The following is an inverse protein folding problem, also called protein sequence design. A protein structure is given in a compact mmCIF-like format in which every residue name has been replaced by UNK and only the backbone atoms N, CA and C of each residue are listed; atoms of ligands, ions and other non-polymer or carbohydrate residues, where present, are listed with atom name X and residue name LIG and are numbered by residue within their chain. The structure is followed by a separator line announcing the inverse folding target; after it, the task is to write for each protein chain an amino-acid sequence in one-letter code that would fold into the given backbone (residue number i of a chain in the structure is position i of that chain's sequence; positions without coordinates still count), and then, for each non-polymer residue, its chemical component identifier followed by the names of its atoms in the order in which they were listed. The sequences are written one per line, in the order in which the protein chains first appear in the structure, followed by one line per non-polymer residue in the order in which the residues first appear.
data_IF_449085546077
#
_entry.id   IF_449085546077
#
_cell.length_a   1.000
_cell.length_b   1.000
_cell.length_c   1.000
_cell.angle_alpha   90.00
_cell.angle_beta   90.00
_cell.angle_gamma   90.00
#
_symmetry.space_group_name_H-M   'P 1'
#
loop_
_entity.id
_entity.type
_entity.pdbx_description
1 polymer ?
#
# COMPACT_ATOMS: atom_id res chain seq x y z
N UNK A 1 -5.30 -16.95 10.98
CA UNK A 1 -4.60 -16.03 10.63
C UNK A 1 -3.94 -14.94 11.78
N UNK A 2 -2.92 -14.81 11.69
CA UNK A 2 -1.92 -13.89 12.67
C UNK A 2 -1.39 -12.22 11.77
N UNK A 3 -1.79 -11.35 12.37
CA UNK A 3 -1.53 -9.90 11.82
C UNK A 3 -1.24 -9.01 13.58
N UNK A 4 -0.27 -7.99 13.22
CA UNK A 4 0.08 -6.94 14.26
C UNK A 4 0.91 -6.03 13.48
N UNK A 5 0.17 -5.52 12.71
CA UNK A 5 1.16 -4.65 11.73
C UNK A 5 0.78 -3.24 11.70
N UNK A 6 -0.88 -2.55 12.81
CA UNK A 6 -1.21 -1.74 13.51
C UNK A 6 -1.31 -1.74 15.30
N UNK A 7 -1.51 -0.36 15.21
CA UNK A 7 -1.79 -0.01 16.51
C UNK A 7 -2.86 -0.42 17.10
N UNK A 8 -3.99 -0.64 16.07
CA UNK A 8 -5.28 -1.58 16.63
C UNK A 8 -5.34 -2.79 16.62
N UNK A 9 -4.49 -3.46 16.67
CA UNK A 9 -4.84 -4.89 16.66
C UNK A 9 -5.11 -5.43 18.45
N UNK A 10 -5.64 -6.33 17.85
CA UNK A 10 -6.58 -7.18 18.92
C UNK A 10 -6.25 -7.47 20.59
N UNK A 11 -6.02 -6.67 21.60
CA UNK A 11 -5.66 -6.45 22.84
C UNK A 11 -3.99 -6.14 22.85
N UNK A 12 -3.32 -5.35 21.75
CA UNK A 12 -1.94 -5.25 21.69
C UNK A 12 -1.12 -6.15 21.58
N UNK A 13 -1.46 -7.68 20.97
CA UNK A 13 -1.21 -8.77 20.74
C UNK A 13 -0.82 -9.64 19.36
N UNK A 14 -2.04 -9.10 18.69
CA UNK A 14 -2.36 -9.70 17.10
C UNK A 14 -3.78 -10.29 17.41
N UNK A 15 -4.08 -9.77 16.06
CA UNK A 15 -5.60 -10.60 15.49
C UNK A 15 -5.24 -11.97 15.06
N UNK A 16 -6.09 -12.62 15.40
CA UNK A 16 -6.39 -14.26 15.21
C UNK A 16 -7.43 -14.89 14.69
N UNK A 17 -8.96 -13.76 14.44
CA UNK A 17 -9.82 -14.51 14.34
C UNK A 17 -10.33 -13.25 11.97
N UNK A 18 -10.04 -12.64 13.39
CA UNK A 18 -10.14 -11.17 11.92
C UNK A 18 -9.69 -10.29 12.54
N UNK A 19 -9.55 -9.02 11.64
CA UNK A 19 -8.68 -7.71 11.82
C UNK A 19 -9.68 -7.05 12.51
N UNK A 20 -9.25 -6.15 13.41
CA UNK A 20 -10.22 -5.07 14.24
C UNK A 20 -10.24 -4.02 12.91
N UNK A 21 -9.55 -3.71 12.30
CA UNK A 21 -9.50 -3.13 10.34
C UNK A 21 -10.77 -3.84 9.77
N UNK A 22 -11.72 -4.91 10.24
CA UNK A 22 -12.33 -5.60 9.12
C UNK A 22 -11.60 -6.81 8.22
N UNK A 23 -10.47 -7.28 8.43
CA UNK A 23 -9.90 -7.77 7.17
C UNK A 23 -10.16 -9.05 7.64
N UNK A 24 -10.48 -10.15 6.80
CA UNK A 24 -10.94 -11.49 6.94
C UNK A 24 -9.42 -12.13 7.38
N UNK A 25 -9.43 -13.62 7.58
CA UNK A 25 -8.25 -14.85 7.54
C UNK A 25 -7.92 -14.63 6.32
N UNK A 26 -8.86 -15.18 5.12
CA UNK A 26 -8.34 -15.31 4.25
C UNK A 26 -7.53 -14.39 3.18
N UNK A 27 -8.15 -13.22 3.51
CA UNK A 27 -7.12 -12.03 2.88
C UNK A 27 -5.57 -11.54 3.96
N UNK A 28 -6.08 -11.79 5.08
CA UNK A 28 -4.81 -11.84 5.80
C UNK A 28 -3.65 -12.64 5.30
N UNK A 29 -4.13 -14.23 4.87
CA UNK A 29 -3.58 -14.89 4.10
C UNK A 29 -2.91 -15.10 2.79
N UNK A 30 -3.46 -14.85 2.17
CA UNK A 30 -3.26 -14.04 1.15
C UNK A 30 -2.33 -12.91 0.52
N UNK A 31 -2.29 -11.78 2.12
CA UNK A 31 -1.38 -11.08 2.05
C UNK A 31 -0.25 -11.42 2.31
N UNK A 32 0.20 -12.52 3.64
CA UNK A 32 1.31 -13.49 3.61
C UNK A 32 1.88 -14.42 2.54
N UNK A 33 1.31 -14.97 1.80
CA UNK A 33 1.38 -15.31 0.54
C UNK A 33 2.30 -14.51 -0.35
N UNK A 34 1.38 -13.32 -0.72
CA UNK A 34 1.90 -12.34 -1.62
C UNK A 34 3.22 -11.45 -1.32
N UNK A 35 3.05 -11.92 0.28
CA UNK A 35 4.69 -11.19 1.00
C UNK A 35 5.75 -12.32 0.13
N UNK A 36 5.41 -13.42 0.65
CA UNK A 36 6.72 -14.42 0.60
C UNK A 36 6.66 -14.64 -0.70
N UNK A 37 5.74 -14.53 -2.03
CA UNK A 37 6.30 -14.54 -3.35
C UNK A 37 7.25 -13.26 -3.55
N UNK A 38 6.82 -12.03 -2.96
CA UNK A 38 7.77 -10.75 -3.34
C UNK A 38 9.24 -11.24 -2.72
N UNK A 39 9.74 -11.85 -1.79
CA UNK A 39 10.58 -11.84 -1.41
C UNK A 39 11.40 -13.03 -2.17
N UNK A 40 10.80 -14.19 -2.70
CA UNK A 40 11.22 -14.52 -3.92
C UNK A 40 12.11 -14.03 -5.11
N UNK A 41 10.70 -13.02 -5.52
CA UNK A 41 11.17 -12.22 -7.08
C UNK A 41 12.69 -11.16 -6.08
N UNK A 42 12.57 -10.60 -5.49
CA UNK A 42 13.51 -9.87 -5.07
C UNK A 42 14.74 -10.59 -4.60
N UNK A 43 14.77 -11.90 -4.84
CA UNK A 43 16.05 -12.94 -4.46
C UNK A 43 16.64 -12.57 -5.61
N UNK A 44 15.63 -12.96 -7.20
CA UNK A 44 16.32 -13.03 -8.42
C UNK A 44 16.43 -11.50 -8.71
N UNK A 45 15.91 -10.47 -8.78
CA UNK A 45 16.02 -9.19 -9.34
C UNK A 45 17.62 -8.50 -8.39
N UNK A 46 17.90 -9.24 -6.99
CA UNK A 46 19.02 -8.92 -6.52
C UNK A 46 20.45 -9.76 -7.36
N UNK A 47 20.36 -10.36 -7.70
CA UNK A 47 20.86 -11.32 -8.13
C UNK A 47 21.13 -10.53 -9.41
N UNK A 48 19.77 -10.31 -10.25
CA UNK A 48 20.01 -9.60 -11.65
C UNK A 48 21.10 -8.20 -11.81
N UNK A 49 20.78 -7.38 -10.32
CA UNK A 49 20.96 -6.50 -10.17
C UNK A 49 22.69 -6.12 -9.84
N UNK A 50 23.28 -7.23 -9.42
CA UNK A 50 24.62 -7.79 -9.18
C UNK A 50 25.57 -7.79 -10.73
N UNK A 51 24.79 -8.06 -12.12
CA UNK A 51 25.53 -8.00 -12.91
C UNK A 51 24.90 -6.66 -14.20
N UNK A 52 24.35 -5.71 -12.86
CA UNK A 52 24.43 -4.08 -13.94
C UNK A 52 22.75 -4.52 -14.55
N UNK A 53 21.90 -5.28 -14.65
CA UNK A 53 20.35 -5.78 -14.81
C UNK A 53 19.40 -5.51 -13.79
N UNK A 54 18.71 -3.79 -14.14
CA UNK A 54 17.98 -4.05 -13.54
C UNK A 54 16.48 -4.44 -14.20
N UNK A 55 15.34 -4.40 -13.71
CA UNK A 55 13.49 -4.65 -13.97
C UNK A 55 12.79 -3.76 -13.53
N UNK A 56 12.61 -2.72 -14.21
CA UNK A 56 11.51 -1.53 -13.83
C UNK A 56 10.11 -2.09 -13.75
N UNK A 57 9.83 -3.40 -14.35
CA UNK A 57 8.65 -3.99 -13.91
C UNK A 57 8.41 -4.84 -12.74
N UNK A 58 9.30 -5.26 -12.21
CA UNK A 58 10.15 -6.21 -11.29
C UNK A 58 9.76 -4.59 -9.81
N UNK A 59 10.34 -3.86 -10.51
CA UNK A 59 10.56 -2.77 -9.63
C UNK A 59 9.03 -2.56 -9.09
N UNK A 60 8.21 -1.87 -10.20
CA UNK A 60 6.69 -1.53 -9.56
C UNK A 60 5.45 -2.54 -8.91
N UNK A 61 6.19 -4.31 -10.02
CA UNK A 61 5.67 -5.01 -9.10
C UNK A 61 5.68 -5.10 -7.75
N UNK A 62 6.79 -5.05 -7.12
CA UNK A 62 6.98 -5.11 -6.03
C UNK A 62 7.02 -4.05 -4.90
N UNK A 63 6.57 -2.61 -5.55
CA UNK A 63 5.79 -1.27 -4.70
C UNK A 63 4.31 -1.71 -4.44
N UNK A 64 3.66 -2.02 -5.45
CA UNK A 64 2.63 -2.07 -6.00
C UNK A 64 1.71 -3.21 -4.60
N UNK A 65 2.61 -4.30 -4.61
CA UNK A 65 2.60 -5.39 -3.89
C UNK A 65 2.50 -5.24 -2.46
N UNK A 66 3.49 -4.79 -2.18
CA UNK A 66 3.72 -4.23 -0.50
C UNK A 66 2.89 -3.20 -0.52
N UNK A 67 2.33 -1.88 -0.92
CA UNK A 67 1.41 -0.88 -1.29
C UNK A 67 0.20 -1.37 -0.50
N UNK A 68 -0.20 -2.03 -1.18
CA UNK A 68 -1.85 -3.49 -1.27
C UNK A 68 -1.86 -4.09 0.09
N UNK A 69 -0.69 -4.40 0.32
CA UNK A 69 -0.37 -5.23 1.40
C UNK A 69 -0.69 -4.45 2.72
N UNK A 70 -1.15 -2.73 3.00
CA UNK A 70 -0.81 -1.50 4.21
C UNK A 70 -2.19 -2.52 4.62
N UNK A 71 -1.96 -2.03 5.88
CA UNK A 71 -3.36 -1.54 6.67
C UNK A 71 -4.45 -0.84 6.17
N UNK A 72 -5.53 -0.95 6.23
CA UNK A 72 -6.72 -0.84 5.53
C UNK A 72 -6.80 -0.10 4.00
N UNK A 73 -5.73 -0.98 3.27
CA UNK A 73 -5.61 -0.58 2.05
C UNK A 73 -6.41 -1.23 1.17
N UNK A 74 -6.37 -2.71 1.52
CA UNK A 74 -7.43 -3.13 0.24
C UNK A 74 -8.10 -4.86 1.18
N UNK A 75 -9.27 -5.05 0.83
CA UNK A 75 -9.98 -6.10 1.40
C UNK A 75 -10.55 -7.40 0.41
N UNK A 76 -10.10 -6.88 -0.84
CA UNK A 76 -10.70 -7.90 -2.04
C UNK A 76 -9.74 -9.04 -2.04
N UNK A 77 -10.25 -10.49 -1.64
CA UNK A 77 -9.03 -11.59 -2.12
C UNK A 77 -9.44 -11.86 -3.22
N UNK A 78 -9.91 -11.24 -4.51
CA UNK A 78 -9.72 -12.00 -5.39
C UNK A 78 -8.51 -10.95 -6.77
N UNK A 79 -8.53 -10.02 -5.96
CA UNK A 79 -7.02 -8.70 -6.31
C UNK A 79 -5.66 -9.22 -5.74
N UNK A 80 -5.92 -9.77 -4.65
CA UNK A 80 -4.67 -10.94 -3.79
C UNK A 80 -4.28 -11.64 -5.07
N UNK A 81 -5.22 -12.69 -5.20
CA UNK A 81 -5.35 -14.15 -6.18
C UNK A 81 -4.87 -13.55 -7.57
N UNK A 82 -4.95 -12.55 -8.18
CA UNK A 82 -4.14 -12.16 -9.55
C UNK A 82 -3.00 -11.23 -9.33
N UNK A 83 -3.37 -10.73 -8.23
CA UNK A 83 -1.82 -10.05 -8.19
C UNK A 83 -0.71 -11.32 -7.75
N UNK A 84 -0.91 -12.39 -7.05
CA UNK A 84 0.19 -13.91 -6.86
C UNK A 84 -0.08 -14.38 -7.99
N UNK A 85 -1.21 -14.70 -9.07
CA UNK A 85 -0.83 -14.92 -10.37
C UNK A 85 0.18 -13.90 -11.29
N UNK A 86 -0.03 -12.96 -11.16
CA UNK A 86 1.11 -11.66 -11.36
C UNK A 86 2.61 -12.16 -11.27
N UNK A 87 2.36 -12.38 -9.99
CA UNK A 87 4.05 -12.86 -9.30
C UNK A 87 4.67 -14.39 -9.96
N UNK A 88 3.67 -15.38 -9.92
CA UNK A 88 4.42 -16.34 -10.62
C UNK A 88 4.73 -15.71 -12.24
N UNK A 89 3.82 -15.30 -12.91
CA UNK A 89 4.44 -15.16 -14.31
C UNK A 89 6.08 -14.17 -14.38
N UNK A 90 5.80 -12.92 -13.43
CA UNK A 90 7.01 -12.43 -13.08
C UNK A 90 8.39 -13.08 -12.44
N UNK A 91 8.00 -13.63 -11.81
CA UNK A 91 8.98 -14.86 -11.81
C UNK A 91 9.56 -15.72 -12.41
N UNK A 92 8.86 -15.77 -13.28
CA UNK A 92 9.15 -17.20 -14.69
C UNK A 92 10.11 -16.23 -15.32
N UNK A 93 9.47 -14.54 -15.64
CA UNK A 93 10.23 -13.96 -16.89
C UNK A 93 11.75 -13.61 -15.83
N UNK A 94 11.71 -13.69 -14.64
CA UNK A 94 13.35 -13.27 -13.99
C UNK A 94 14.27 -14.43 -14.32
N UNK A 95 13.73 -15.24 -13.93
CA UNK A 95 14.78 -16.61 -13.88
C UNK A 95 14.63 -16.60 -15.84
N UNK A 96 14.48 -16.33 -16.60
CA UNK A 96 14.81 -16.45 -17.99
C UNK A 96 14.96 -15.49 -18.56
N UNK A 97 15.57 -14.34 -17.65
CA UNK A 97 16.84 -13.18 -18.07
C UNK A 97 18.17 -13.70 -17.25
N UNK A 98 17.49 -14.36 -16.01
CA UNK A 98 19.06 -14.94 -15.29
C UNK A 98 19.63 -15.89 -16.31
N UNK A 99 19.13 -16.66 -17.07
CA UNK A 99 19.45 -17.78 -17.95
C UNK A 99 20.19 -17.29 -18.96
N UNK A 100 19.08 -16.19 -19.76
CA UNK A 100 19.92 -15.13 -20.58
C UNK A 100 21.63 -14.93 -20.46
N UNK A 101 21.39 -14.25 -19.27
CA UNK A 101 22.38 -13.58 -18.65
C UNK A 101 23.82 -14.97 -18.10
N UNK A 102 23.50 -16.12 -18.39
CA UNK A 102 23.73 -17.30 -17.93
C UNK A 102 24.51 -17.75 -16.06
N UNK A 103 23.34 -17.41 -16.06
CA UNK A 103 23.15 -17.43 -14.25
C UNK A 103 22.33 -18.35 -14.43
N UNK A 104 22.33 -19.73 -13.54
CA UNK A 104 21.57 -20.76 -13.03
C UNK A 104 21.44 -20.60 -11.59
N UNK A 105 20.19 -20.06 -10.90
CA UNK A 105 20.20 -19.91 -9.17
C UNK A 105 19.68 -20.85 -8.68
N UNK A 106 20.49 -21.13 -7.63
CA UNK A 106 19.74 -22.71 -6.71
C UNK A 106 18.63 -22.11 -6.41
N UNK A 107 17.71 -23.21 -6.63
CA UNK A 107 15.98 -23.03 -6.68
C UNK A 107 15.85 -23.68 -5.06
N UNK A 108 16.55 -23.50 -4.33
CA UNK A 108 15.90 -24.70 -3.13
C UNK A 108 15.23 -23.66 -2.00
N UNK A 109 14.79 -22.58 -2.10
CA UNK A 109 13.72 -21.87 -1.33
C UNK A 109 12.60 -21.82 -2.71
N UNK A 110 11.44 -22.79 -1.79
CA UNK A 110 10.25 -22.73 -2.17
C UNK A 110 9.54 -21.19 -2.88
N UNK A 111 9.99 -20.67 -2.12
CA UNK A 111 9.49 -19.01 -2.82
C UNK A 111 9.90 -18.84 -4.19
N UNK A 112 11.08 -19.31 -4.58
CA UNK A 112 10.85 -19.44 -6.10
C UNK A 112 10.27 -20.93 -7.35
N UNK A 113 9.73 -21.64 -6.44
CA UNK A 113 9.08 -22.54 -7.26
C UNK A 113 7.77 -22.77 -6.83
N UNK A 114 7.26 -22.27 -6.02
CA UNK A 114 5.66 -22.59 -5.67
C UNK A 114 5.05 -21.73 -6.30
N UNK A 115 4.21 -22.36 -6.84
CA UNK A 115 2.93 -22.08 -7.90
C UNK A 115 1.44 -23.09 -7.37
N UNK A 116 0.21 -21.78 -7.76
CA UNK A 116 -1.08 -22.87 -7.69
C UNK A 116 -1.99 -22.28 -8.26
N UNK A 117 -3.38 -22.69 -9.09
CA UNK A 117 -3.74 -21.72 -9.69
C UNK A 117 -5.16 -21.55 -8.35
N UNK A 118 -5.07 -23.16 -7.79
CA UNK A 118 -6.50 -23.34 -6.76
C UNK A 118 -6.47 -22.09 -5.55
N UNK A 119 -7.39 -21.73 -5.31
CA UNK A 119 -7.43 -20.65 -3.86
C UNK A 119 -7.38 -21.41 -2.72
N UNK A 120 -7.80 -22.65 -2.79
CA UNK A 120 -7.42 -23.36 -1.55
C UNK A 120 -5.89 -24.23 -1.12
N UNK A 121 -5.51 -24.48 -2.45
CA UNK A 121 -3.37 -24.38 -2.06
C UNK A 121 -2.99 -23.31 -1.27
N UNK A 122 -3.54 -21.98 -1.58
CA UNK A 122 -2.90 -20.98 -1.53
C UNK A 122 -3.19 -20.46 -0.07
N UNK A 123 -4.59 -20.82 0.08
CA UNK A 123 -5.07 -20.73 2.02
C UNK A 123 -3.93 -21.76 2.73
N UNK A 124 -4.09 -23.05 2.49
CA UNK A 124 -3.05 -24.19 2.68
C UNK A 124 -1.45 -23.59 2.89
N UNK A 125 -1.13 -23.09 1.82
CA UNK A 125 0.84 -22.31 1.41
C UNK A 125 0.23 -20.58 2.85
N UNK A 126 -0.40 -20.65 2.58
CA UNK A 126 -0.07 -19.31 3.36
C UNK A 126 0.08 -19.01 5.01
N UNK A 127 -1.10 -20.44 5.47
CA UNK A 127 -0.77 -21.18 6.68
C UNK A 127 0.63 -21.22 7.15
N UNK A 128 1.49 -21.75 6.04
CA UNK A 128 3.20 -21.95 6.70
C UNK A 128 4.07 -20.36 6.72
N UNK A 129 3.36 -20.09 5.44
CA UNK A 129 4.76 -18.93 5.58
C UNK A 129 4.45 -17.63 6.03
N UNK A 130 3.29 -17.71 6.75
CA UNK A 130 2.39 -16.46 7.35
C UNK A 130 3.77 -16.00 8.78
N UNK A 131 3.55 -14.38 9.28
CA UNK A 131 4.35 -14.39 10.16
C UNK A 131 4.56 -15.19 11.61
N UNK A 132 3.96 -15.92 11.57
CA UNK A 132 4.34 -17.03 12.64
C UNK A 132 5.46 -18.55 12.61
N UNK A 133 5.60 -18.61 11.08
CA UNK A 133 6.80 -19.55 10.62
C UNK A 133 8.02 -18.84 10.61
N UNK A 134 8.33 -17.81 11.17
CA UNK A 134 9.50 -17.84 12.64
C UNK A 134 9.01 -17.38 13.81
N UNK A 135 9.85 -18.82 14.58
CA UNK A 135 9.79 -19.57 16.09
C UNK A 135 10.11 -18.30 16.66
N UNK A 136 11.76 -17.95 16.45
CA UNK A 136 12.11 -16.90 17.75
C UNK A 136 11.69 -15.44 17.62
N UNK A 137 10.78 -14.85 18.63
CA UNK A 137 10.23 -14.23 18.74
C UNK A 137 10.93 -12.41 18.58
N UNK A 138 12.16 -12.88 18.64
CA UNK A 138 13.06 -11.36 18.65
C UNK A 138 13.50 -11.12 17.07
N UNK A 139 13.94 -12.52 16.52
CA UNK A 139 14.02 -12.27 15.20
C UNK A 139 12.63 -12.14 14.26
N UNK A 140 11.87 -12.55 14.94
CA UNK A 140 9.80 -12.27 14.13
C UNK A 140 9.72 -11.06 13.99
N UNK A 141 10.18 -9.93 15.50
CA UNK A 141 9.52 -8.75 15.63
C UNK A 141 10.48 -7.74 14.94
N UNK A 142 11.88 -7.85 14.55
CA UNK A 142 12.49 -7.72 14.14
C UNK A 142 12.54 -7.40 12.19
N UNK A 143 12.18 -8.52 11.84
CA UNK A 143 11.77 -8.90 10.64
C UNK A 143 10.66 -8.27 10.11
N UNK A 144 9.06 -8.57 10.67
CA UNK A 144 8.23 -7.93 10.44
C UNK A 144 8.30 -6.03 10.76
N UNK A 145 9.16 -5.54 11.67
CA UNK A 145 9.17 -4.44 11.76
C UNK A 145 10.10 -3.57 10.64
N UNK A 146 11.56 -4.20 10.09
CA UNK A 146 11.76 -4.29 8.41
C UNK A 146 10.72 -4.66 7.40
N UNK A 147 9.73 -5.05 7.72
CA UNK A 147 8.75 -5.12 6.60
C UNK A 147 7.80 -4.20 6.53
N UNK A 148 7.55 -3.87 7.92
CA UNK A 148 6.38 -3.23 8.12
C UNK A 148 7.03 -1.22 7.42
N UNK A 149 8.57 -1.29 7.56
CA UNK A 149 8.96 -0.34 7.10
C UNK A 149 9.06 -0.09 5.81
N UNK A 150 9.37 -1.46 5.57
CA UNK A 150 9.40 -1.33 3.39
C UNK A 150 8.13 -0.73 2.88
N UNK A 151 6.57 -1.62 3.69
CA UNK A 151 6.11 -1.26 3.01
C UNK A 151 5.38 0.48 3.35
N UNK A 152 5.30 0.84 4.39
CA UNK A 152 5.32 2.35 4.66
C UNK A 152 6.44 2.88 3.57
N UNK A 153 7.36 2.68 3.26
CA UNK A 153 8.39 3.58 2.29
C UNK A 153 7.66 3.30 0.77
N UNK A 154 7.22 2.01 0.32
CA UNK A 154 6.42 1.52 -0.87
C UNK A 154 4.93 2.63 -0.88
N UNK A 155 4.62 2.89 0.12
CA UNK A 155 3.65 4.20 -0.62
C UNK A 155 4.01 5.69 -0.40
N UNK A 156 4.84 6.14 0.00
CA UNK A 156 5.74 7.03 -0.44
C UNK A 156 6.35 7.25 -1.51
N UNK A 157 7.00 5.70 -2.33
CA UNK A 157 7.52 6.00 -3.15
C UNK A 157 6.49 5.66 -4.74
N UNK A 158 5.29 4.97 -4.54
CA UNK A 158 4.30 4.51 -4.84
C UNK A 158 3.96 6.37 -5.51
N UNK A 159 3.50 6.93 -5.27
CA UNK A 159 2.65 8.49 -4.90
C UNK A 159 3.58 9.52 -5.89
N UNK A 160 5.16 9.16 -5.50
CA UNK A 160 6.04 9.84 -6.23
C UNK A 160 6.05 8.96 -7.85
N UNK A 161 6.46 8.27 -7.44
CA UNK A 161 5.82 7.20 -9.07
C UNK A 161 4.45 7.96 -9.87
N UNK A 162 3.86 7.85 -9.15
CA UNK A 162 2.32 8.88 -10.25
C UNK A 162 2.85 9.82 -10.63
N UNK A 163 3.85 10.49 -10.30
CA UNK A 163 3.86 12.15 -11.12
C UNK A 163 5.21 12.17 -11.83
N UNK A 164 5.45 10.73 -11.58
CA UNK A 164 7.15 10.66 -12.20
C UNK A 164 8.43 10.90 -11.85
N UNK A 165 8.20 10.83 -10.20
CA UNK A 165 9.47 10.82 -9.53
C UNK A 165 9.84 9.39 -9.52
N UNK A 166 10.86 9.13 -9.74
CA UNK A 166 11.87 7.88 -9.20
C UNK A 166 13.33 7.60 -8.61
N UNK A 167 13.51 6.94 -7.76
CA UNK A 167 14.76 6.68 -7.03
C UNK A 167 15.69 5.32 -6.96
N UNK A 168 16.19 4.93 -8.23
CA UNK A 168 16.60 3.34 -8.39
C UNK A 168 17.09 2.46 -6.73
N UNK A 169 17.74 3.56 -6.14
CA UNK A 169 18.33 3.26 -4.15
C UNK A 169 17.39 2.69 -3.59
N UNK A 170 16.40 3.30 -3.41
CA UNK A 170 15.03 3.05 -3.11
C UNK A 170 14.25 1.30 -3.30
N UNK A 171 14.32 1.22 -4.31
CA UNK A 171 13.79 0.04 -5.32
C UNK A 171 14.85 -1.03 -4.78
N UNK A 172 16.14 -0.46 -5.07
CA UNK A 172 17.16 -1.82 -4.60
C UNK A 172 17.44 -2.11 -3.18
N UNK A 173 16.80 -0.64 -2.23
CA UNK A 173 17.00 -1.13 -0.92
C UNK A 173 15.54 -1.48 -0.58
N UNK A 174 14.61 -1.60 -1.26
CA UNK A 174 13.12 -2.57 -0.71
C UNK A 174 13.69 -3.52 -1.23
N UNK A 175 14.30 -4.13 -2.18
CA UNK A 175 14.56 -5.85 -2.62
C UNK A 175 15.38 -6.14 -1.29
N UNK A 176 16.25 -5.78 -1.31
CA UNK A 176 17.74 -6.43 -0.41
C UNK A 176 16.96 -6.52 1.32
N UNK A 177 15.90 -5.65 1.67
CA UNK A 177 15.37 -5.56 3.09
C UNK A 177 14.82 -7.19 2.93
N UNK A 178 13.76 -7.10 1.64
CA UNK A 178 12.82 -8.16 1.39
C UNK A 178 13.74 -9.38 1.69
N UNK A 179 14.73 -9.39 0.82
CA UNK A 179 15.49 -10.84 1.17
C UNK A 179 16.54 -10.67 2.34
N UNK A 180 16.66 -10.12 2.78
CA UNK A 180 16.72 -9.76 4.57
C UNK A 180 16.19 -10.52 5.06
N UNK A 181 15.13 -10.65 5.21
CA UNK A 181 14.20 -11.02 5.76
C UNK A 181 14.03 -12.22 5.81
N UNK A 182 14.65 -12.67 4.59
CA UNK A 182 14.77 -14.41 4.20
C UNK A 182 15.38 -15.06 4.45
N UNK A 183 16.99 -14.67 5.53
CA UNK A 183 18.19 -15.15 5.80
C UNK A 183 17.89 -16.34 7.27
N UNK A 184 18.37 -17.02 7.30
CA UNK A 184 18.28 -17.68 8.59
C UNK A 184 19.12 -17.49 9.82
N UNK A 185 20.62 -16.93 8.94
CA UNK A 185 22.06 -16.94 9.76
C UNK A 185 22.05 -15.31 10.36
N UNK A 186 21.26 -14.44 10.16
CA UNK A 186 21.22 -13.24 10.70
C UNK A 186 20.73 -13.04 12.10
N UNK A 187 21.60 -12.03 13.05
CA UNK A 187 21.09 -11.99 14.24
C UNK A 187 20.51 -11.15 14.97
N UNK A 188 20.19 -10.74 15.41
CA UNK A 188 19.46 -9.55 16.29
C UNK A 188 19.55 -8.18 16.18
N UNK A 189 21.48 -8.42 16.64
CA UNK A 189 22.39 -7.16 15.82
C UNK A 189 22.28 -6.75 14.21
N UNK A 190 22.12 -7.95 13.45
CA UNK A 190 21.85 -7.96 12.01
C UNK A 190 20.58 -6.87 11.51
N UNK A 191 19.65 -7.47 12.08
CA UNK A 191 18.35 -7.23 11.76
C UNK A 191 18.17 -6.44 12.25
N UNK A 192 18.61 -5.68 13.50
CA UNK A 192 18.04 -4.11 14.19
C UNK A 192 19.41 -3.04 13.01
N UNK A 193 20.23 -3.18 12.66
CA UNK A 193 21.31 -2.39 11.59
C UNK A 193 19.97 -2.25 10.57
N UNK A 194 19.30 -3.62 9.96
CA UNK A 194 18.85 -3.01 8.71
C UNK A 194 17.25 -2.09 9.17
N UNK A 195 17.01 -2.33 10.70
CA UNK A 195 16.01 -1.53 10.58
C UNK A 195 16.28 -0.53 10.61
N UNK A 196 16.91 -0.08 11.18
CA UNK A 196 17.97 1.55 11.16
C UNK A 196 18.26 1.93 10.03
N UNK A 197 18.69 0.91 9.47
CA UNK A 197 19.15 1.73 7.42
C UNK A 197 17.59 1.56 6.66
N UNK A 198 16.47 1.33 7.16
CA UNK A 198 15.22 1.21 6.76
C UNK A 198 15.01 2.93 7.38
N UNK A 199 14.94 3.15 8.27
CA UNK A 199 14.38 4.67 8.41
C UNK A 199 15.43 5.64 8.19
N UNK A 200 16.78 5.33 7.43
CA UNK A 200 17.82 5.93 6.54
C UNK A 200 16.89 6.19 5.41
N UNK A 201 16.10 5.42 4.33
CA UNK A 201 16.19 5.26 3.19
C UNK A 201 14.44 5.54 3.47
N UNK A 202 13.71 5.54 4.54
CA UNK A 202 12.77 6.41 4.46
C UNK A 202 12.20 7.39 4.56
N UNK A 203 13.66 8.04 5.07
CA UNK A 203 13.67 9.80 4.95
C UNK A 203 14.05 9.83 3.05
N UNK A 204 14.53 9.37 2.75
CA UNK A 204 15.14 9.28 1.49
C UNK A 204 13.72 8.90 0.17
N UNK A 205 13.06 8.17 0.75
CA UNK A 205 11.75 8.18 -0.13
C UNK A 205 10.38 9.10 0.88
N UNK A 206 10.01 9.99 1.82
CA UNK A 206 9.88 11.29 1.91
C UNK A 206 10.48 12.25 1.10
N UNK A 207 11.80 12.27 1.37
CA UNK A 207 12.16 13.42 0.65
C UNK A 207 11.72 13.62 -1.06
N UNK A 208 12.01 12.36 -1.55
CA UNK A 208 11.50 12.03 -3.02
C UNK A 208 10.28 12.35 -3.14
N UNK A 209 9.02 11.81 -2.50
CA UNK A 209 7.66 12.52 -2.50
C UNK A 209 7.23 13.88 -2.51
N UNK A 210 8.25 14.58 -1.18
CA UNK A 210 8.41 15.80 -1.24
C UNK A 210 8.81 16.82 -2.06
N UNK A 211 9.57 16.34 -3.25
CA UNK A 211 10.32 17.17 -4.25
C UNK A 211 9.21 16.65 -5.28
N UNK A 212 8.81 15.56 -5.47
CA UNK A 212 7.77 15.11 -6.45
C UNK A 212 6.48 16.36 -6.28
N UNK A 213 5.90 16.08 -5.02
CA UNK A 213 4.83 17.33 -4.69
C UNK A 213 5.17 18.67 -4.90
N UNK A 214 6.07 19.31 -4.15
CA UNK A 214 6.44 20.45 -4.55
C UNK A 214 6.95 21.35 -5.86
N UNK A 215 7.20 20.34 -6.53
CA UNK A 215 7.50 20.49 -8.05
C UNK A 215 6.33 19.92 -8.68
N UNK A 216 5.40 19.94 -8.45
CA UNK A 216 4.33 19.23 -9.24
C UNK A 216 3.08 20.70 -8.83
N UNK A 217 3.13 20.58 -7.46
CA UNK A 217 1.75 21.23 -6.65
C UNK A 217 2.57 22.90 -6.36
N UNK A 218 3.75 23.14 -5.97
CA UNK A 218 4.21 24.36 -5.25
C UNK A 218 4.60 23.75 -4.27
N UNK A 219 4.92 24.74 -3.23
CA UNK A 219 5.50 24.56 -2.00
C UNK A 219 4.01 24.55 -0.97
N UNK A 220 3.66 24.15 0.18
CA UNK A 220 2.43 24.51 0.94
C UNK A 220 2.70 25.81 1.62
N UNK A 221 1.49 26.51 1.40
CA UNK A 221 1.33 27.76 2.11
C UNK A 221 0.32 27.36 3.03
N UNK A 222 0.53 28.54 4.26
CA UNK A 222 -0.63 28.75 5.43
C UNK A 222 -1.60 28.91 4.72
N UNK A 223 -2.84 28.48 5.32
CA UNK A 223 -4.06 28.33 4.38
C UNK A 223 -5.55 28.13 5.37
N UNK A 224 -6.01 28.89 5.13
CA UNK A 224 -7.62 28.50 5.94
C UNK A 224 -8.34 27.91 5.16
N UNK A 225 -8.54 26.82 5.50
CA UNK A 225 -9.72 25.70 4.82
C UNK A 225 -10.79 25.93 5.61
N UNK A 226 -11.80 26.09 4.96
CA UNK A 226 -13.29 26.08 5.04
C UNK A 226 -13.58 24.85 5.63
N UNK A 227 -14.54 24.72 6.86
CA UNK A 227 -14.75 23.09 7.51
C UNK A 227 -16.49 23.09 7.21
N UNK A 228 -17.23 24.14 6.56
CA UNK A 228 -18.38 24.10 6.30
C UNK A 228 -18.88 23.92 5.18
N UNK A 229 -20.10 23.53 4.65
CA UNK A 229 -20.33 22.86 3.07
C UNK A 229 -21.18 24.31 2.38
N UNK A 230 -20.98 23.59 0.91
CA UNK A 230 -21.64 24.64 0.41
C UNK A 230 -23.63 24.35 -0.01
N UNK A 231 -23.78 24.44 -1.26
CA UNK A 231 -25.28 24.07 -1.69
C UNK A 231 -25.39 23.11 -2.78
N UNK A 232 -24.18 23.12 -3.07
CA UNK A 232 -24.18 22.46 -4.53
C UNK A 232 -24.17 20.56 -3.88
N UNK A 233 -24.70 20.06 -5.63
CA UNK A 233 -23.86 18.42 -4.79
C UNK A 233 -22.66 18.54 -4.74
N UNK A 234 -22.12 17.45 -3.75
CA UNK A 234 -20.91 17.70 -3.53
C UNK A 234 -20.15 15.77 -4.00
N UNK A 235 -19.14 15.90 -3.64
CA UNK A 235 -17.71 14.73 -3.52
C UNK A 235 -16.87 14.99 -2.19
N UNK A 236 -16.83 13.84 -1.43
CA UNK A 236 -15.99 13.81 -0.31
C UNK A 236 -15.02 12.95 -0.50
N UNK A 237 -13.87 13.32 -0.69
CA UNK A 237 -12.22 12.60 -1.23
C UNK A 237 -11.82 12.30 0.06
N UNK A 238 -11.53 11.04 0.20
CA UNK A 238 -10.59 10.54 1.43
C UNK A 238 -9.52 9.57 0.86
N UNK A 239 -8.49 10.04 1.60
CA UNK A 239 -6.68 9.45 0.65
C UNK A 239 -5.52 9.61 0.90
N UNK A 240 -4.38 9.54 0.52
CA UNK A 240 -3.40 10.56 0.62
C UNK A 240 -2.46 11.15 -0.67
N UNK A 241 -2.98 10.30 -1.95
CA UNK A 241 -2.61 10.81 -3.22
C UNK A 241 -2.67 12.08 -3.83
N UNK A 242 -1.91 13.01 -3.74
CA UNK A 242 -2.60 14.36 -4.72
C UNK A 242 -2.65 14.11 -6.01
N UNK A 243 -1.93 13.23 -6.67
CA UNK A 243 -2.35 12.77 -8.11
C UNK A 243 -3.95 12.62 -8.47
N UNK A 244 -4.35 12.10 -7.15
CA UNK A 244 -5.87 11.53 -7.30
C UNK A 244 -7.16 12.97 -7.43
N UNK A 245 -6.74 13.72 -6.11
CA UNK A 245 -7.31 14.78 -6.13
C UNK A 245 -7.75 15.83 -7.43
N UNK A 246 -6.16 15.83 -8.30
CA UNK A 246 -6.06 16.75 -9.46
C UNK A 246 -7.09 15.82 -10.19
N UNK A 247 -6.70 14.66 -10.38
CA UNK A 247 -7.78 14.32 -11.34
C UNK A 247 -9.41 14.65 -11.09
N UNK A 248 -9.56 14.36 -9.80
CA UNK A 248 -11.05 14.67 -9.47
C UNK A 248 -11.29 16.09 -9.95
N UNK A 249 -10.41 17.17 -9.34
CA UNK A 249 -10.56 19.02 -9.81
C UNK A 249 -10.72 18.71 -11.37
N UNK A 250 -9.93 18.57 -11.83
CA UNK A 250 -10.25 18.52 -13.22
C UNK A 250 -11.36 18.16 -14.30
N UNK A 251 -11.79 16.61 -13.43
CA UNK A 251 -12.95 16.43 -14.11
C UNK A 251 -14.16 16.78 -13.37
N UNK A 252 -14.24 17.64 -12.69
CA UNK A 252 -15.53 17.97 -11.65
C UNK A 252 -15.53 19.94 -12.18
N UNK A 253 -14.76 20.38 -13.07
CA UNK A 253 -14.50 22.11 -13.35
C UNK A 253 -15.24 21.80 -13.79
N UNK A 254 -16.28 23.23 -13.87
CA UNK A 254 -17.13 24.02 -14.83
C UNK A 254 -18.73 22.69 -14.60
N UNK A 255 -18.28 21.69 -13.71
CA UNK A 255 -20.43 20.68 -13.40
C UNK A 255 -21.02 21.39 -12.38
N UNK A 256 -20.73 22.50 -11.63
CA UNK A 256 -21.63 22.28 -10.51
C UNK A 256 -21.18 21.35 -9.34
N UNK A 257 -20.45 20.46 -9.34
CA UNK A 257 -20.09 19.86 -8.15
C UNK A 257 -19.07 20.72 -7.40
N UNK A 258 -19.72 20.77 -5.91
CA UNK A 258 -18.56 20.75 -5.02
C UNK A 258 -17.58 19.54 -4.45
N UNK A 259 -16.18 19.82 -4.05
CA UNK A 259 -14.95 18.76 -4.16
C UNK A 259 -14.86 18.64 -2.55
N UNK A 260 -15.19 18.06 -1.94
CA UNK A 260 -14.43 18.32 0.01
C UNK A 260 -13.48 17.32 0.00
N UNK A 261 -12.79 17.63 1.02
CA UNK A 261 -11.73 16.55 1.22
C UNK A 261 -11.83 16.28 2.78
N UNK A 262 -11.74 14.66 3.13
CA UNK A 262 -11.99 14.09 4.17
C UNK A 262 -10.27 13.63 4.85
N UNK A 263 -10.02 13.56 6.44
CA UNK A 263 -9.16 13.53 6.87
C UNK A 263 -7.40 13.46 6.29
N UNK A 264 -6.75 12.39 6.07
CA UNK A 264 -5.34 12.52 5.38
C UNK A 264 -5.19 13.50 3.61
N UNK A 265 -6.79 13.26 3.39
CA UNK A 265 -6.78 14.53 2.08
C UNK A 265 -6.21 16.05 2.17
N UNK A 266 -6.92 16.57 3.40
CA UNK A 266 -6.72 17.78 4.19
C UNK A 266 -5.79 18.31 3.33
N UNK A 267 -4.40 18.17 3.55
CA UNK A 267 -3.00 18.96 3.02
C UNK A 267 -3.53 18.93 1.80
N UNK A 268 -3.63 18.98 0.48
CA UNK A 268 -4.25 18.90 -0.56
C UNK A 268 -4.57 21.02 -0.79
N UNK A 269 -5.37 20.99 0.57
CA UNK A 269 -5.64 22.59 0.76
C UNK A 269 -4.30 23.66 0.89
N UNK A 270 -3.21 22.97 0.93
CA UNK A 270 -2.00 24.03 1.23
C UNK A 270 -1.03 24.41 -0.32
N UNK A 271 -1.15 23.48 -1.00
CA UNK A 271 -0.41 23.47 -2.36
C UNK A 271 -1.21 24.39 -3.08
N UNK A 272 -0.61 25.34 -3.51
CA UNK A 272 -1.33 26.65 -4.73
C UNK A 272 -1.72 26.03 -5.88
N UNK A 273 -1.18 24.77 -6.68
CA UNK A 273 -1.77 24.42 -7.68
C UNK A 273 -3.22 24.24 -7.76
N UNK A 274 -3.90 23.76 -6.43
CA UNK A 274 -5.32 23.59 -6.29
C UNK A 274 -6.01 24.58 -5.77
N UNK A 275 -5.47 25.71 -5.84
CA UNK A 275 -6.19 27.14 -5.28
C UNK A 275 -7.12 27.78 -6.56
N UNK A 276 -6.99 27.39 -7.75
CA UNK A 276 -6.97 27.68 -8.68
C UNK A 276 -8.90 27.64 -9.12
N UNK A 277 -8.99 25.95 -8.02
CA UNK A 277 -10.29 25.17 -8.25
C UNK A 277 -11.35 25.95 -7.21
N UNK A 278 -12.39 26.68 -7.94
CA UNK A 278 -13.07 27.51 -7.21
C UNK A 278 -14.52 26.70 -6.62
N UNK A 279 -14.62 25.42 -7.52
CA UNK A 279 -15.11 24.17 -6.25
C UNK A 279 -14.31 23.36 -5.62
N UNK A 280 -13.16 23.50 -5.11
CA UNK A 280 -12.48 23.17 -4.49
C UNK A 280 -12.95 23.29 -2.65
N UNK A 281 -13.71 23.38 -2.15
CA UNK A 281 -14.61 24.30 -1.32
C UNK A 281 -13.99 23.86 0.00
N UNK A 282 -13.72 22.87 0.79
CA UNK A 282 -13.20 22.70 2.17
C UNK A 282 -12.94 21.46 2.31
N UNK A 283 -12.82 21.35 3.78
CA UNK A 283 -12.82 19.69 4.13
C UNK A 283 -14.13 19.51 5.53
N UNK A 284 -14.73 18.45 4.69
CA UNK A 284 -15.38 17.83 6.07
C UNK A 284 -15.41 16.35 6.66
N UNK A 285 -15.70 16.83 7.89
CA UNK A 285 -15.23 15.61 8.75
C UNK A 285 -14.26 15.67 9.18
N UNK A 286 -13.21 15.04 9.58
CA UNK A 286 -12.22 14.71 11.13
C UNK A 286 -11.12 14.16 10.55
N UNK A 287 -10.67 12.63 11.60
CA UNK A 287 -9.83 11.92 11.76
C UNK A 287 -10.48 10.73 10.95
N UNK A 288 -10.08 9.75 10.14
CA UNK A 288 -10.12 8.67 8.97
C UNK A 288 -11.17 7.28 10.18
N UNK A 289 -11.05 7.54 11.57
CA UNK A 289 -11.51 6.58 12.44
C UNK A 289 -13.26 6.77 13.16
N UNK A 290 -13.31 8.49 12.03
CA UNK A 290 -14.40 8.78 12.51
C UNK A 290 -15.02 8.50 10.82
N UNK A 291 -14.93 7.85 10.18
CA UNK A 291 -15.27 7.93 8.86
C UNK A 291 -17.05 7.34 9.22
N UNK A 292 -16.77 6.24 10.05
CA UNK A 292 -18.32 5.73 9.85
C UNK A 292 -19.45 7.09 10.31
N UNK A 293 -19.22 8.12 11.35
CA UNK A 293 -20.26 9.09 11.90
C UNK A 293 -20.23 10.08 10.79
N UNK A 294 -18.65 10.56 9.95
CA UNK A 294 -18.68 11.46 9.41
C UNK A 294 -19.29 11.42 8.15
N UNK A 295 -19.28 9.90 7.66
CA UNK A 295 -20.07 9.53 5.90
C UNK A 295 -21.73 9.80 6.24
N UNK A 296 -22.00 9.18 7.52
CA UNK A 296 -23.24 9.46 7.71
C UNK A 296 -23.98 10.87 7.34
N UNK A 297 -23.24 11.87 8.02
CA UNK A 297 -23.83 13.22 7.70
C UNK A 297 -23.82 13.86 6.37
N UNK A 298 -22.30 13.34 5.62
CA UNK A 298 -22.48 13.95 4.18
C UNK A 298 -23.20 13.18 3.31
N UNK A 299 -23.86 14.74 2.83
CA UNK A 299 -25.18 14.10 1.65
C UNK A 299 -24.95 13.98 0.50
N UNK A 300 -23.52 13.22 -0.13
CA UNK A 300 -23.37 13.34 -1.14
C UNK A 300 -22.54 12.02 -1.69
N UNK A 301 -21.65 11.62 -2.43
CA UNK A 301 -20.99 10.96 -2.84
C UNK A 301 -19.60 10.67 -2.44
N UNK A 302 -19.11 9.62 -1.72
CA UNK A 302 -17.49 9.56 -1.08
C UNK A 302 -17.09 8.88 -2.09
N UNK A 303 -15.50 9.27 -2.43
CA UNK A 303 -14.54 8.64 -2.81
C UNK A 303 -13.30 8.42 -1.79
N UNK A 304 -13.30 7.42 -2.54
CA UNK A 304 -11.81 6.69 -1.63
C UNK A 304 -10.91 6.25 -2.59
N UNK A 305 -9.40 6.68 -2.34
CA UNK A 305 -8.47 6.59 -3.14
C UNK A 305 -7.26 5.91 -2.70
N UNK A 306 -6.94 5.60 -1.31
CA UNK A 306 -6.06 4.89 -0.62
C UNK A 306 -6.93 4.64 0.63
N UNK A 307 -5.79 4.19 1.22
CA UNK A 307 -5.73 3.35 2.68
C UNK A 307 -6.83 5.24 3.52
N UNK A 308 -6.90 5.45 4.32
CA UNK A 308 -7.12 4.60 5.53
C UNK A 308 -8.85 3.77 4.96
N UNK A 309 -9.19 3.17 4.84
CA UNK A 309 -10.46 2.23 4.09
C UNK A 309 -10.98 1.61 5.51
N UNK A 310 -11.95 2.37 6.31
CA UNK A 310 -13.02 1.53 7.60
C UNK A 310 -14.28 1.18 6.58
N UNK A 311 -14.32 -0.41 5.98
CA UNK A 311 -15.32 -0.95 5.87
C UNK A 311 -16.58 -0.65 6.26
N UNK A 312 -17.78 -0.18 5.69
CA UNK A 312 -19.06 0.02 5.73
C UNK A 312 -20.18 -0.62 7.00
N UNK A 313 -20.48 -0.39 7.74
CA UNK A 313 -21.08 -1.48 8.30
C UNK A 313 -22.06 -1.66 8.14
N UNK A 314 -23.34 -3.34 8.35
CA UNK A 314 -24.56 -3.32 7.97
C UNK A 314 -24.87 -2.50 7.66
N UNK A 315 -25.30 -2.09 9.32
CA UNK A 315 -26.34 -0.32 9.29
C UNK A 315 -25.84 0.84 8.28
N UNK A 316 -24.90 0.77 7.99
CA UNK A 316 -24.62 1.60 7.54
C UNK A 316 -25.22 2.61 6.29
N UNK A 317 -25.82 3.70 5.99
CA UNK A 317 -26.94 4.64 5.24
C UNK A 317 -26.08 5.38 3.72
N UNK A 318 -24.60 5.14 4.28
CA UNK A 318 -23.95 5.75 3.69
C UNK A 318 -23.07 4.61 2.31
N UNK A 319 -23.28 3.47 2.48
CA UNK A 319 -23.00 2.11 1.66
C UNK A 319 -22.79 2.17 0.12
N UNK A 320 -24.03 2.83 0.06
CA UNK A 320 -24.52 2.97 -1.89
C UNK A 320 -23.69 4.13 -2.74
N UNK A 321 -23.63 5.14 -1.88
CA UNK A 321 -22.82 6.29 -2.16
C UNK A 321 -21.39 6.22 -1.87
N UNK A 322 -20.49 5.00 -1.64
CA UNK A 322 -19.18 5.20 -0.99
C UNK A 322 -18.92 4.68 -2.57
N UNK A 323 -17.77 4.81 -3.26
CA UNK A 323 -16.77 4.69 -4.52
C UNK A 323 -15.16 4.37 -3.63
N UNK A 324 -14.73 3.57 -5.02
CA UNK A 324 -13.27 3.66 -4.55
C UNK A 324 -12.46 3.87 -6.50
N UNK A 325 -11.80 4.35 -6.23
CA UNK A 325 -11.23 4.69 -7.43
C UNK A 325 -9.86 4.59 -7.22
N UNK A 326 -9.60 3.17 -7.95
CA UNK A 326 -8.14 1.77 -7.82
C UNK A 326 -8.00 1.39 -8.35
N UNK A 327 -7.03 1.21 -9.03
CA UNK A 327 -6.10 -0.09 -9.42
C UNK A 327 -5.64 -0.34 -8.51
N UNK A 328 -5.89 -0.45 -7.33
CA UNK A 328 -5.15 -1.08 -6.20
C UNK A 328 -5.79 -1.48 -4.73
N UNK A 329 -6.36 -0.98 -4.40
CA UNK A 329 -7.23 -1.05 -3.14
C UNK A 329 -8.58 -1.46 -2.54
N UNK A 330 -9.08 -1.28 -3.40
CA UNK A 330 -10.86 -2.06 -3.04
C UNK A 330 -11.55 -2.42 -4.05
N UNK A 331 -12.74 -3.57 -3.76
CA UNK A 331 -13.71 -3.32 -4.62
C UNK A 331 -15.01 -2.13 -4.22
N UNK A 332 -15.48 -1.92 -5.18
CA UNK A 332 -16.73 -1.13 -4.87
C UNK A 332 -17.69 -1.78 -3.70
N UNK A 333 -18.07 -1.17 -2.53
CA UNK A 333 -18.94 -1.50 -1.75
C UNK A 333 -20.10 -2.12 -1.72
N UNK A 334 -20.43 -2.02 -3.19
CA UNK A 334 -21.53 -3.05 -3.68
C UNK A 334 -21.08 -4.08 -3.51
N UNK A 335 -20.20 -4.70 -3.86
CA UNK A 335 -18.99 -6.03 -3.55
C UNK A 335 -19.02 -6.91 -2.53
N UNK A 336 -19.85 -6.36 -1.77
CA UNK A 336 -19.70 -6.70 0.10
C UNK A 336 -21.29 -7.42 0.31
#
# INVERSE_FOLDING_TARGET
MFCYQCQETAQGKGCILKGVCGKTAEVAGLQDLLMYLMKGISKLTTTLRKRGVESSTANKFIVDGLFMTITNANFDSSRFVSKIKEAYQLRENLLDELHRQGIHPSLTCDCLTWKSDKVEEMEVKSKEVGILATENKDIRSLRELLTYGVKGMAAYVEHAYNLGFEDTSLYAFIQDALVATTQSDLTVADLTRWVLTCGEYGVKAMALLDKANTSTYGNPEITKVNIGVGKNPGILISGHDLRDIQDLLEQTEGTGIDVYTHSEMLPAHYYPAFKKYKHFVGNYGSAWWKQTSDFETFNGVILFTTNCLVPPRSSATYADRVYTCLLYTSPSPRDY
#
